data_IF_694214910685
#
_entry.id   IF_694214910685
#
_cell.length_a   1.000
_cell.length_b   1.000
_cell.length_c   1.000
_cell.angle_alpha   90.00
_cell.angle_beta   90.00
_cell.angle_gamma   90.00
#
_symmetry.space_group_name_H-M   'P 1'
#
loop_
_entity.id
_entity.type
_entity.pdbx_description
1 polymer ?
#
# COMPACT_ATOMS: atom_id res chain seq x y z
N UNK A 1 3.30 -5.62 -2.04
CA UNK A 1 2.48 -5.39 -0.57
C UNK A 1 3.54 -4.04 0.44
N UNK A 2 2.98 -3.49 1.03
CA UNK A 2 3.90 -2.63 2.10
C UNK A 2 4.62 -3.97 3.27
N UNK A 3 3.95 -5.07 3.49
CA UNK A 3 4.34 -6.08 4.02
C UNK A 3 5.60 -7.14 3.38
N UNK A 4 5.43 -6.93 2.28
CA UNK A 4 6.81 -7.22 1.77
C UNK A 4 7.97 -6.06 1.75
N UNK A 5 7.90 -4.98 1.63
CA UNK A 5 8.64 -3.78 1.87
C UNK A 5 9.50 -3.84 2.91
N UNK A 6 8.65 -4.23 4.04
CA UNK A 6 9.05 -4.48 5.76
C UNK A 6 9.75 -5.62 5.33
N UNK A 7 9.49 -7.23 4.61
CA UNK A 7 10.04 -7.76 5.04
C UNK A 7 9.57 -8.90 6.28
N UNK A 8 7.89 -8.67 6.44
CA UNK A 8 7.41 -8.85 7.47
C UNK A 8 6.29 -10.06 7.04
N UNK A 9 6.21 -11.06 7.53
CA UNK A 9 4.66 -11.79 7.25
C UNK A 9 2.91 -10.82 7.23
N UNK A 10 2.45 -11.06 6.08
CA UNK A 10 1.30 -10.19 5.70
C UNK A 10 0.36 -10.73 7.53
N UNK A 11 0.17 -9.97 8.08
CA UNK A 11 -0.17 -10.16 9.41
C UNK A 11 -2.09 -9.79 9.37
N UNK A 12 -2.78 -11.15 8.72
CA UNK A 12 -3.75 -11.10 8.32
C UNK A 12 -4.54 -12.48 8.88
N UNK A 13 -5.63 -13.16 8.02
CA UNK A 13 -6.23 -14.27 8.38
C UNK A 13 -6.15 -14.64 6.67
N UNK A 14 -6.03 -16.10 6.45
CA UNK A 14 -6.29 -16.38 4.89
C UNK A 14 -7.74 -16.49 4.57
N UNK A 15 -8.14 -16.13 2.93
CA UNK A 15 -9.35 -16.22 3.11
C UNK A 15 -10.53 -17.43 2.74
N UNK A 16 -11.24 -17.68 3.39
CA UNK A 16 -12.48 -18.78 3.58
C UNK A 16 -12.18 -19.81 2.34
N UNK A 17 -11.88 -19.32 1.09
CA UNK A 17 -12.31 -20.18 0.14
C UNK A 17 -10.92 -20.35 -1.17
N UNK A 18 -10.08 -19.71 -0.08
CA UNK A 18 -8.58 -19.70 -0.89
C UNK A 18 -7.46 -19.83 -0.24
N UNK A 19 -6.12 -20.25 -0.55
CA UNK A 19 -4.57 -20.13 0.54
C UNK A 19 -4.48 -18.66 0.63
N UNK A 20 -5.04 -17.75 -0.14
CA UNK A 20 -4.45 -16.09 -0.14
C UNK A 20 -4.73 -15.70 1.42
N UNK A 21 -3.94 -15.00 1.49
CA UNK A 21 -3.97 -13.79 2.68
C UNK A 21 -5.14 -12.97 2.46
N UNK A 22 -5.76 -12.40 3.29
CA UNK A 22 -6.46 -11.19 3.36
C UNK A 22 -5.78 -9.93 3.33
N UNK A 23 -6.13 -9.43 2.20
CA UNK A 23 -5.36 -8.02 1.78
C UNK A 23 -6.47 -6.63 1.07
N UNK A 24 -6.16 -5.86 1.84
CA UNK A 24 -6.63 -4.49 1.12
C UNK A 24 -6.22 -3.66 0.37
N UNK A 25 -6.44 -2.93 -0.83
CA UNK A 25 -6.39 -1.56 -1.45
C UNK A 25 -6.69 -0.75 -0.98
N UNK A 26 -5.33 0.36 -1.01
CA UNK A 26 -5.58 1.79 0.03
C UNK A 26 -4.84 2.96 -1.48
N UNK A 27 -5.88 3.83 -0.96
CA UNK A 27 -5.34 4.87 -1.65
C UNK A 27 -4.17 6.14 -1.15
N UNK A 28 -2.97 6.11 -1.43
CA UNK A 28 -2.09 7.02 -0.69
C UNK A 28 -2.71 8.29 -0.66
N UNK A 29 -3.02 9.03 -1.74
CA UNK A 29 -3.34 10.49 -1.64
C UNK A 29 -5.24 9.59 -1.17
N UNK A 30 -6.03 10.21 0.27
CA UNK A 30 -6.99 10.60 0.27
C UNK A 30 -7.60 10.96 -1.02
N UNK A 31 -8.64 10.14 -1.40
CA UNK A 31 -9.94 10.26 -2.37
C UNK A 31 -10.91 12.03 -1.96
N UNK A 32 -10.88 12.22 -0.31
CA UNK A 32 -11.58 12.65 0.10
C UNK A 32 -11.01 14.46 -0.25
N UNK A 33 -9.48 14.71 -0.33
CA UNK A 33 -8.80 15.41 -0.55
C UNK A 33 -9.50 16.06 -2.11
N UNK A 34 -9.70 15.29 -3.03
CA UNK A 34 -10.11 15.40 -4.29
C UNK A 34 -9.14 15.93 -5.42
N UNK A 35 -8.05 15.98 -4.53
CA UNK A 35 -6.92 15.75 -5.53
C UNK A 35 -6.57 15.29 -6.92
N UNK A 36 -6.34 15.51 -8.03
CA UNK A 36 -6.15 15.17 -9.10
C UNK A 36 -5.56 14.22 -9.31
N UNK A 37 -5.87 12.65 -10.00
CA UNK A 37 -5.31 11.35 -10.09
C UNK A 37 -5.31 10.39 -8.39
N UNK A 38 -5.91 11.28 -7.41
CA UNK A 38 -6.58 10.03 -6.18
C UNK A 38 -6.99 9.40 -6.68
N UNK A 39 -7.57 8.95 -8.05
CA UNK A 39 -8.38 7.96 -7.99
C UNK A 39 -7.64 6.75 -9.07
N UNK A 40 -6.19 7.33 -9.23
CA UNK A 40 -5.62 6.51 -10.58
C UNK A 40 -4.73 5.33 -9.78
N UNK A 41 -4.42 4.84 -10.77
CA UNK A 41 -3.27 3.30 -10.28
C UNK A 41 -2.56 3.68 -9.80
N UNK A 42 -1.41 4.45 -10.07
CA UNK A 42 -0.27 5.28 -9.48
C UNK A 42 -0.71 6.24 -7.73
N UNK A 43 -1.80 5.84 -7.31
CA UNK A 43 -2.05 6.23 -6.41
C UNK A 43 -2.18 5.19 -5.29
N UNK A 44 -2.85 3.49 -6.23
CA UNK A 44 -2.61 2.64 -4.91
C UNK A 44 -1.44 1.58 -4.63
N UNK A 45 -1.94 1.21 -3.60
CA UNK A 45 -1.22 0.33 -2.92
C UNK A 45 -2.04 -1.21 -1.96
N UNK A 46 -1.08 -2.12 -1.90
CA UNK A 46 -1.89 -3.10 -0.92
C UNK A 46 -1.31 -3.26 0.53
N UNK A 47 -2.18 -3.21 0.97
CA UNK A 47 -1.92 -3.01 2.53
C UNK A 47 -2.83 -4.48 3.03
N UNK A 48 -2.13 -4.84 4.26
CA UNK A 48 -2.67 -6.10 5.19
C UNK A 48 -3.23 -5.23 6.36
N UNK A 49 -4.56 -5.64 7.12
CA UNK A 49 -5.38 -4.91 7.69
C UNK A 49 -4.91 -4.27 8.67
N UNK A 50 -3.77 -4.12 9.32
CA UNK A 50 -2.81 -3.81 10.49
C UNK A 50 -2.39 -2.60 9.80
N UNK A 51 -1.93 -2.63 8.71
CA UNK A 51 -0.90 -1.50 7.99
C UNK A 51 -1.71 -0.91 7.58
N UNK A 52 -3.06 -1.12 7.03
CA UNK A 52 -4.12 0.08 6.54
C UNK A 52 -4.56 0.70 7.64
N UNK A 53 -4.79 0.43 8.86
CA UNK A 53 -5.11 0.79 10.19
C UNK A 53 -3.81 2.22 10.39
N UNK A 54 -2.58 1.35 10.65
CA UNK A 54 -1.44 2.47 10.32
C UNK A 54 -1.17 3.33 9.69
N UNK A 55 -1.56 2.96 8.14
CA UNK A 55 -2.16 4.20 7.36
C UNK A 55 -3.28 5.16 7.85
N UNK A 56 -3.92 4.84 8.38
CA UNK A 56 -4.90 6.13 9.02
C UNK A 56 -4.81 6.66 10.22
N UNK A 57 -4.00 5.97 11.49
CA UNK A 57 -4.13 6.25 12.61
C UNK A 57 -2.27 5.91 12.81
N UNK A 58 -1.64 5.69 12.03
CA UNK A 58 -0.13 5.16 12.87
C UNK A 58 1.39 6.25 12.24
N UNK A 59 2.00 5.92 13.14
CA UNK A 59 3.00 7.28 13.07
C UNK A 59 4.08 6.53 11.52
N UNK A 60 3.00 6.78 10.64
CA UNK A 60 3.63 7.03 8.95
C UNK A 60 3.70 8.14 8.28
N UNK A 61 4.55 8.19 7.58
CA UNK A 61 5.01 9.44 6.63
C UNK A 61 4.96 8.87 5.16
N UNK A 62 5.03 9.41 3.95
CA UNK A 62 4.97 9.23 2.87
C UNK A 62 6.16 10.32 2.36
N UNK A 63 7.28 9.49 2.14
CA UNK A 63 8.24 9.98 1.77
C UNK A 63 8.79 10.80 0.06
N UNK A 64 8.34 9.68 -0.58
CA UNK A 64 7.98 10.07 -2.28
C UNK A 64 7.00 9.43 -2.96
N UNK A 65 6.69 9.68 -3.85
CA UNK A 65 5.69 9.68 -5.05
C UNK A 65 6.31 9.19 -6.52
N UNK A 66 7.51 10.42 -6.34
CA UNK A 66 7.26 10.73 -7.85
C UNK A 66 8.65 9.51 -8.71
N UNK A 67 8.86 8.55 -7.95
CA UNK A 67 9.83 7.31 -8.77
C UNK A 67 8.90 6.90 -9.19
N UNK A 68 9.51 6.38 -10.67
CA UNK A 68 8.55 5.94 -11.41
C UNK A 68 7.15 4.36 -11.26
N UNK A 69 8.39 3.90 -10.24
CA UNK A 69 8.10 2.34 -10.09
C UNK A 69 8.13 2.03 -8.88
N UNK A 70 7.80 2.94 -7.63
CA UNK A 70 8.07 2.87 -6.40
C UNK A 70 7.29 3.65 -5.64
N UNK A 71 7.27 3.49 -4.27
CA UNK A 71 6.96 4.28 -3.40
C UNK A 71 7.69 4.21 -2.20
N UNK A 72 8.31 5.39 -1.22
CA UNK A 72 8.46 6.22 -0.09
C UNK A 72 7.91 5.57 1.03
N UNK A 73 8.11 5.31 1.95
CA UNK A 73 7.33 5.15 3.22
C UNK A 73 8.41 5.55 4.51
N UNK A 74 8.27 6.02 5.53
CA UNK A 74 8.68 6.04 7.03
C UNK A 74 7.65 5.70 7.58
N UNK A 75 7.59 4.54 8.20
CA UNK A 75 6.92 4.20 9.12
C UNK A 75 7.57 3.73 10.50
N UNK A 76 6.94 4.40 11.83
CA UNK A 76 7.90 4.03 12.88
C UNK A 76 9.27 4.27 13.01
N UNK A 77 10.10 5.70 11.94
CA UNK A 77 10.81 5.76 12.24
C UNK A 77 12.17 5.20 11.38
N UNK A 78 11.28 4.50 9.97
CA UNK A 78 12.20 3.38 9.86
C UNK A 78 11.68 3.71 7.91
N UNK A 79 12.44 3.42 6.97
CA UNK A 79 12.18 4.00 5.22
C UNK A 79 12.19 2.67 5.09
N UNK A 80 11.14 2.49 3.99
CA UNK A 80 10.58 1.15 3.66
C UNK A 80 10.16 1.62 1.92
N UNK A 81 10.53 0.56 0.66
CA UNK A 81 9.85 0.87 -0.37
C UNK A 81 8.68 -0.03 -0.64
N UNK A 82 8.10 -0.01 -1.81
CA UNK A 82 7.19 -0.90 -2.03
C UNK A 82 6.64 -0.85 -3.64
N UNK A 83 6.73 -2.15 -4.21
CA UNK A 83 6.38 -1.45 -5.60
C UNK A 83 5.14 -0.76 -5.82
N UNK A 84 4.72 0.11 -6.82
CA UNK A 84 3.78 0.86 -7.39
C UNK A 84 3.09 -0.64 -8.23
N UNK A 85 1.94 -0.65 -8.06
CA UNK A 85 0.94 -1.75 -9.34
C UNK A 85 0.99 -1.42 -10.56
N UNK A 86 0.92 -2.25 -11.34
CA UNK A 86 1.15 -2.49 -12.62
C UNK A 86 0.36 -3.37 -13.52
N UNK A 87 -0.83 -2.91 -13.82
CA UNK A 87 -1.44 -3.63 -15.00
C UNK A 87 -1.10 -4.36 -15.92
N UNK A 88 -0.86 -5.82 -15.94
CA UNK A 88 -0.83 -6.68 -16.62
C UNK A 88 -1.95 -6.27 -18.15
N UNK A 89 -1.37 -5.66 -19.16
CA UNK A 89 -2.56 -5.65 -20.49
C UNK A 89 -3.06 -7.22 -20.83
N UNK A 90 -4.15 -7.63 -20.45
CA UNK A 90 -4.71 -8.96 -20.66
C UNK A 90 -4.72 -8.81 -22.04
N UNK A 91 -4.27 -9.94 -22.83
CA UNK A 91 -4.04 -10.37 -24.34
C UNK A 91 -5.90 -10.65 -24.32
#
# INVERSE_FOLDING_TARGET
MICEGLGKPTLTFKKRDCDECYIETHHIDQVSNLKQGSLALDNLITVCALHHKQFHYGNLNIIDKAEADCFYFEIDGHTYKTRKLKIRKGN
#
